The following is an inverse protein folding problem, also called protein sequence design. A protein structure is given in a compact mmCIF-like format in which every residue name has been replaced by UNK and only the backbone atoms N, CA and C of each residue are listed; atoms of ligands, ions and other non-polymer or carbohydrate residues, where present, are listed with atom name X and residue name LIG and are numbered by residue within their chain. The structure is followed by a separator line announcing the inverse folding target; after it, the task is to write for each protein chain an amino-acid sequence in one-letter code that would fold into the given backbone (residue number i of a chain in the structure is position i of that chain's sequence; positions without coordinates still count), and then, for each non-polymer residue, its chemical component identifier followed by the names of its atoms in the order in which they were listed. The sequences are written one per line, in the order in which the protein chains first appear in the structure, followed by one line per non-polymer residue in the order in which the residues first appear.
data_IF_488720061674
#
_entry.id   IF_488720061674
#
_cell.length_a   1.000
_cell.length_b   1.000
_cell.length_c   1.000
_cell.angle_alpha   90.00
_cell.angle_beta   90.00
_cell.angle_gamma   90.00
#
_symmetry.space_group_name_H-M   'P 1'
#
loop_
_entity.id
_entity.type
_entity.pdbx_description
1 polymer ?
#
# COMPACT_ATOMS: atom_id res chain seq x y z
N UNK A 1 11.98 4.83 -20.14
CA UNK A 1 13.51 4.69 -19.81
C UNK A 1 13.90 5.26 -18.10
N UNK A 2 13.28 6.80 -18.12
CA UNK A 2 13.16 7.54 -16.44
C UNK A 2 12.61 6.78 -15.30
N UNK A 3 11.30 6.21 -15.83
CA UNK A 3 10.47 5.74 -14.58
C UNK A 3 10.78 3.99 -14.64
N UNK A 4 11.32 3.40 -15.33
CA UNK A 4 12.04 2.07 -15.48
C UNK A 4 13.12 2.42 -14.42
N UNK A 5 13.88 3.27 -14.93
CA UNK A 5 15.28 3.41 -13.94
C UNK A 5 15.12 3.51 -12.13
N UNK A 6 13.53 4.66 -12.08
CA UNK A 6 13.72 4.41 -10.75
C UNK A 6 13.60 3.43 -10.20
N UNK A 7 12.90 2.55 -10.71
CA UNK A 7 12.55 1.09 -9.92
C UNK A 7 14.20 0.25 -9.83
N UNK A 8 14.98 0.36 -10.96
CA UNK A 8 16.31 -0.36 -11.01
C UNK A 8 16.99 0.33 -10.07
N UNK A 9 17.53 1.51 -10.42
CA UNK A 9 18.76 2.33 -9.65
C UNK A 9 19.00 1.72 -8.05
N UNK A 10 17.89 2.32 -7.37
CA UNK A 10 17.60 1.94 -5.80
C UNK A 10 18.38 0.97 -5.18
N UNK A 11 17.64 0.06 -5.75
CA UNK A 11 18.36 -1.81 -5.34
C UNK A 11 19.91 -1.89 -5.93
N UNK A 12 19.89 -1.04 -6.73
CA UNK A 12 21.65 -1.34 -7.07
C UNK A 12 22.24 -0.69 -6.21
N UNK A 13 22.08 0.53 -5.69
CA UNK A 13 22.41 1.37 -4.54
C UNK A 13 22.61 0.74 -3.35
N UNK A 14 21.18 0.31 -2.85
CA UNK A 14 21.39 -0.67 -1.51
C UNK A 14 22.05 -1.87 -1.17
N UNK A 15 22.30 -2.26 -2.75
CA UNK A 15 22.98 -3.61 -2.82
C UNK A 15 24.46 -3.55 -2.80
N UNK A 16 25.29 -2.24 -3.47
CA UNK A 16 26.25 -1.94 -3.58
C UNK A 16 27.26 -1.18 -2.63
N UNK A 17 26.17 -0.66 -1.90
CA UNK A 17 26.72 0.07 -0.60
C UNK A 17 26.94 -0.94 0.73
N UNK A 18 27.93 -1.33 1.23
CA UNK A 18 27.68 -1.53 2.56
C UNK A 18 27.48 -0.49 3.72
N UNK A 19 26.60 -1.13 4.25
CA UNK A 19 26.49 0.39 4.97
C UNK A 19 27.65 -0.32 6.54
N UNK A 20 28.47 0.75 7.08
CA UNK A 20 29.25 0.92 8.28
C UNK A 20 28.66 1.35 9.42
N UNK A 21 27.42 1.66 9.46
CA UNK A 21 26.23 1.65 10.84
C UNK A 21 25.87 0.77 11.16
N UNK A 22 25.20 1.02 12.25
CA UNK A 22 24.09 -0.76 12.80
C UNK A 22 23.57 -1.03 11.56
N UNK A 23 24.03 -2.34 11.32
CA UNK A 23 22.98 -2.91 10.38
C UNK A 23 21.81 -3.12 10.19
N UNK A 24 21.05 -3.09 11.52
CA UNK A 24 19.84 -2.67 11.83
C UNK A 24 18.94 -1.44 10.93
N UNK A 25 19.51 -0.31 11.49
CA UNK A 25 19.66 1.24 11.05
C UNK A 25 19.37 1.56 9.78
N UNK A 26 20.17 0.59 9.15
CA UNK A 26 20.99 0.16 7.49
C UNK A 26 19.22 -0.32 6.95
N UNK A 27 19.20 -1.26 7.19
CA UNK A 27 17.72 -2.30 6.70
C UNK A 27 16.37 -1.21 6.96
N UNK A 28 15.90 -0.33 8.55
CA UNK A 28 15.17 0.32 7.96
C UNK A 28 15.38 1.82 7.54
N UNK A 29 16.40 1.86 6.93
CA UNK A 29 16.82 2.78 6.00
C UNK A 29 16.39 2.63 5.04
N UNK A 30 17.44 1.69 4.28
CA UNK A 30 17.10 1.03 3.01
C UNK A 30 15.30 0.39 2.79
N UNK A 31 14.41 0.19 3.87
CA UNK A 31 13.02 -0.14 3.94
C UNK A 31 12.12 1.17 3.37
N UNK A 32 12.63 2.38 4.00
CA UNK A 32 11.94 3.80 3.96
C UNK A 32 12.53 4.40 2.55
N UNK A 33 13.48 3.96 2.50
CA UNK A 33 13.75 4.67 0.55
C UNK A 33 13.31 3.81 -0.66
N UNK A 34 13.43 2.16 -0.35
CA UNK A 34 12.56 1.29 -1.33
C UNK A 34 10.92 1.84 -1.47
N UNK A 35 10.45 2.00 -0.28
CA UNK A 35 9.03 2.24 -0.10
C UNK A 35 8.81 3.61 -0.64
N UNK A 36 9.41 4.90 -0.09
CA UNK A 36 9.69 5.71 -1.31
C UNK A 36 9.53 5.95 -2.71
N UNK A 37 10.61 5.38 -3.43
CA UNK A 37 10.88 5.17 -4.68
C UNK A 37 9.07 4.49 -4.91
N UNK A 38 9.19 3.54 -4.41
CA UNK A 38 7.95 2.89 -5.04
C UNK A 38 6.89 3.18 -5.12
N UNK A 39 6.54 4.18 -4.08
CA UNK A 39 5.41 4.98 -4.12
C UNK A 39 5.62 6.08 -5.21
N UNK A 40 6.39 6.67 -5.37
CA UNK A 40 7.01 8.16 -6.69
C UNK A 40 7.02 6.80 -7.77
N UNK A 41 6.94 6.15 -7.99
CA UNK A 41 7.19 5.31 -9.83
C UNK A 41 5.57 4.83 -9.94
N UNK A 42 4.87 4.88 -8.71
CA UNK A 42 3.58 4.28 -8.85
C UNK A 42 2.55 5.61 -9.12
N UNK A 43 2.75 6.94 -8.49
CA UNK A 43 2.46 8.52 -8.85
C UNK A 43 3.02 8.98 -10.23
N UNK A 44 4.29 8.57 -10.86
CA UNK A 44 4.57 8.64 -11.85
C UNK A 44 3.83 8.21 -13.31
N UNK A 45 3.53 7.03 -12.93
CA UNK A 45 3.07 6.47 -13.80
C UNK A 45 1.32 7.33 -14.05
N UNK A 46 0.70 7.16 -12.91
CA UNK A 46 -0.97 7.98 -13.30
C UNK A 46 -0.48 9.25 -13.50
N UNK A 47 0.55 9.80 -13.31
CA UNK A 47 1.06 11.41 -13.68
C UNK A 47 1.02 11.12 -15.55
N UNK A 48 1.78 10.42 -15.84
CA UNK A 48 1.94 10.26 -17.13
C UNK A 48 0.42 9.65 -17.92
N UNK A 49 -0.03 8.71 -17.50
CA UNK A 49 -1.26 8.22 -18.13
C UNK A 49 -2.67 9.00 -18.39
N UNK A 50 -2.82 9.61 -17.20
CA UNK A 50 -3.76 10.81 -17.37
C UNK A 50 -3.42 12.12 -17.99
N UNK A 51 -2.07 12.86 -17.90
CA UNK A 51 -1.98 13.44 -19.25
C UNK A 51 -1.86 13.09 -20.74
N UNK A 52 -1.46 11.38 -20.38
CA UNK A 52 -1.75 11.10 -22.24
C UNK A 52 -3.05 11.03 -22.53
N UNK A 53 -4.04 10.78 -21.35
CA UNK A 53 -5.31 10.62 -21.54
C UNK A 53 -6.17 12.07 -21.82
N UNK A 54 -5.60 13.21 -21.37
CA UNK A 54 -6.02 14.54 -21.81
C UNK A 54 -5.30 15.07 -22.85
N UNK A 55 -4.02 14.35 -23.40
CA UNK A 55 -3.48 14.96 -24.42
C UNK A 55 -4.70 14.30 -26.01
N UNK A 56 -5.08 13.15 -25.46
CA UNK A 56 -5.42 12.13 -26.76
C UNK A 56 -7.13 12.54 -26.45
N UNK A 57 -7.67 13.10 -25.71
CA UNK A 57 -9.01 13.87 -25.99
C UNK A 57 -9.18 14.82 -26.16
N UNK A 58 -8.25 16.03 -25.99
CA UNK A 58 -8.11 17.23 -27.63
C UNK A 58 -7.89 17.11 -28.62
N UNK A 59 -7.29 15.66 -28.83
CA UNK A 59 -6.81 15.52 -30.16
C UNK A 59 -7.85 14.63 -31.11
N UNK A 60 -8.89 13.87 -30.56
CA UNK A 60 -9.62 13.15 -31.00
C UNK A 60 -11.26 13.08 -30.22
N UNK A 61 -11.58 14.55 -30.47
CA UNK A 61 -13.18 15.23 -29.85
C UNK A 61 -14.32 14.05 -30.07
N UNK A 62 -14.63 13.26 -31.22
CA UNK A 62 -15.55 12.36 -31.78
C UNK A 62 -15.37 10.94 -30.68
N UNK A 63 -14.59 10.56 -30.31
CA UNK A 63 -14.47 9.48 -28.81
C UNK A 63 -15.83 10.00 -27.82
N UNK A 64 -15.90 11.22 -27.32
CA UNK A 64 -16.26 12.14 -26.33
C UNK A 64 -18.12 11.19 -26.24
N UNK A 65 -18.59 11.02 -27.58
CA UNK A 65 -20.26 10.76 -27.87
C UNK A 65 -20.33 9.08 -26.94
N UNK A 66 -19.36 8.30 -27.53
CA UNK A 66 -19.40 6.80 -26.87
C UNK A 66 -19.12 6.24 -25.54
N UNK A 67 -18.35 7.51 -25.57
CA UNK A 67 -18.01 7.00 -24.09
C UNK A 67 -18.89 7.97 -22.69
N UNK A 68 -20.08 8.51 -23.14
CA UNK A 68 -21.29 8.78 -21.65
C UNK A 68 -21.41 7.95 -21.03
N UNK A 69 -20.77 7.11 -20.19
CA UNK A 69 -21.17 6.20 -18.59
C UNK A 69 -21.93 7.19 -17.71
N UNK A 70 -22.99 6.81 -17.47
CA UNK A 70 -23.68 7.55 -15.92
C UNK A 70 -23.02 8.03 -15.26
N UNK A 71 -21.56 8.18 -14.78
CA UNK A 71 -21.13 8.94 -14.35
C UNK A 71 -21.08 10.46 -14.21
N UNK A 72 -21.06 10.67 -15.78
CA UNK A 72 -20.73 12.20 -16.13
C UNK A 72 -22.14 12.83 -16.00
N UNK A 73 -23.29 12.02 -16.24
CA UNK A 73 -24.61 13.04 -15.56
C UNK A 73 -24.58 12.98 -14.21
N UNK A 74 -23.92 12.19 -13.33
CA UNK A 74 -24.07 12.83 -12.32
C UNK A 74 -23.44 14.06 -11.50
N UNK A 75 -22.27 14.04 -12.27
CA UNK A 75 -21.20 15.36 -12.14
C UNK A 75 -21.68 16.16 -13.14
N UNK A 76 -22.70 16.66 -13.86
CA UNK A 76 -23.53 17.57 -14.23
C UNK A 76 -24.31 17.89 -13.96
N UNK A 77 -25.38 17.14 -13.08
CA UNK A 77 -26.18 17.00 -12.03
C UNK A 77 -26.13 17.38 -10.70
N UNK A 78 -24.73 17.56 -9.98
CA UNK A 78 -23.50 17.99 -9.28
C UNK A 78 -23.61 19.62 -9.60
N UNK A 79 -22.55 19.53 -10.59
CA UNK A 79 -22.11 21.00 -11.44
C UNK A 79 -23.51 22.28 -11.16
N UNK A 80 -24.67 22.08 -12.10
CA UNK A 80 -25.48 22.78 -12.22
C UNK A 80 -26.12 23.24 -10.84
N UNK A 81 -26.36 21.97 -9.32
CA UNK A 81 -26.66 22.55 -8.18
C UNK A 81 -25.09 22.98 -7.38
N UNK A 82 -24.19 23.06 -8.23
CA UNK A 82 -23.18 23.78 -7.06
C UNK A 82 -22.01 25.39 -7.65
N UNK A 83 -23.34 25.35 -9.12
CA UNK A 83 -22.93 26.80 -9.28
C UNK A 83 -23.67 27.93 -8.75
N UNK A 84 -24.89 27.44 -7.72
CA UNK A 84 -24.98 28.43 -6.87
C UNK A 84 -24.70 28.90 -6.01
N UNK A 85 -23.09 28.39 -5.41
CA UNK A 85 -23.14 28.06 -4.07
C UNK A 85 -21.01 27.92 -3.69
N UNK A 86 -20.19 28.09 -4.73
CA UNK A 86 -19.15 28.10 -4.68
C UNK A 86 -18.51 29.77 -5.36
N UNK A 87 -18.35 30.71 -4.54
CA UNK A 87 -17.28 31.49 -4.92
C UNK A 87 -15.72 31.04 -4.48
N UNK A 88 -15.66 30.95 -6.55
CA UNK A 88 -14.15 31.53 -6.68
C UNK A 88 -12.38 30.45 -6.48
N UNK A 89 -12.64 29.33 -7.61
CA UNK A 89 -11.50 29.27 -8.07
C UNK A 89 -11.09 28.61 -9.36
N UNK A 90 -10.91 28.92 -10.45
CA UNK A 90 -10.43 28.56 -11.65
C UNK A 90 -10.29 27.03 -11.80
N UNK A 91 -11.31 26.43 -12.53
CA UNK A 91 -10.83 24.58 -12.71
C UNK A 91 -9.09 24.89 -13.53
N UNK A 92 -8.27 24.09 -13.53
CA UNK A 92 -6.95 23.71 -14.28
C UNK A 92 -7.18 22.79 -14.90
N UNK A 93 -7.02 23.19 -16.00
CA UNK A 93 -7.38 22.43 -17.35
C UNK A 93 -5.99 22.13 -17.85
N UNK A 94 -6.30 20.79 -18.91
CA UNK A 94 -4.68 20.87 -19.57
C UNK A 94 -4.46 21.76 -20.80
N UNK A 95 -3.51 22.33 -21.24
CA UNK A 95 -2.04 21.81 -20.97
C UNK A 95 -1.68 22.79 -19.30
N UNK A 96 -2.85 23.26 -18.83
CA UNK A 96 -1.76 24.32 -17.86
C UNK A 96 -1.95 23.62 -16.36
N UNK A 97 -2.12 22.74 -16.41
CA UNK A 97 -1.48 21.86 -15.28
C UNK A 97 -0.02 21.31 -15.28
N UNK A 98 0.67 21.91 -16.37
CA UNK A 98 1.83 21.10 -16.47
C UNK A 98 2.80 22.39 -15.81
N UNK A 99 3.05 22.42 -14.44
CA UNK A 99 3.43 23.07 -13.85
C UNK A 99 4.41 22.65 -12.92
N UNK A 100 5.43 22.96 -12.19
CA UNK A 100 6.48 22.25 -11.44
C UNK A 100 5.23 22.71 -9.66
N UNK A 101 4.57 23.46 -9.64
CA UNK A 101 3.65 23.56 -8.61
C UNK A 101 3.00 22.03 -8.30
N UNK A 102 2.18 22.13 -9.14
CA UNK A 102 0.97 21.11 -9.01
C UNK A 102 1.88 19.26 -9.21
N UNK A 103 3.08 19.18 -9.67
CA UNK A 103 3.79 17.79 -9.92
C UNK A 103 4.17 17.85 -8.12
N UNK A 104 4.61 18.88 -7.86
CA UNK A 104 5.32 18.75 -6.37
C UNK A 104 4.12 18.54 -5.11
N UNK A 105 3.06 19.31 -5.94
CA UNK A 105 1.96 19.09 -4.99
C UNK A 105 1.32 17.57 -4.86
N UNK A 106 1.35 16.88 -6.21
CA UNK A 106 0.99 15.57 -6.48
C UNK A 106 1.63 15.04 -5.57
N UNK A 107 3.23 14.76 -5.40
CA UNK A 107 3.93 14.14 -5.42
C UNK A 107 4.19 13.67 -3.39
N UNK A 108 3.53 15.03 -2.64
CA UNK A 108 3.39 15.05 -1.52
C UNK A 108 2.57 14.46 -0.92
N UNK A 109 0.88 14.60 -1.83
CA UNK A 109 -0.65 14.44 -1.72
C UNK A 109 -0.48 12.69 -1.55
N UNK A 110 -1.33 12.50 0.01
CA UNK A 110 -1.51 11.31 0.37
C UNK A 110 -2.48 10.28 -0.97
N UNK A 111 -2.59 10.36 -1.90
CA UNK A 111 -3.17 9.65 -3.20
C UNK A 111 -2.02 9.07 -4.21
N UNK A 112 -2.34 8.29 -4.71
CA UNK A 112 -1.37 7.22 -5.90
C UNK A 112 -2.51 8.30 -7.23
N UNK A 113 -3.11 8.49 -7.31
CA UNK A 113 -4.33 8.42 -8.42
C UNK A 113 -3.85 10.40 -8.64
N UNK A 114 -3.20 10.78 -9.66
CA UNK A 114 -2.81 11.78 -10.30
C UNK A 114 -4.58 12.62 -10.74
N UNK A 115 -5.00 13.88 -10.28
CA UNK A 115 -5.72 14.51 -10.92
C UNK A 115 -5.84 15.99 -11.26
N UNK A 116 -6.19 16.19 -11.95
CA UNK A 116 -5.50 17.80 -12.40
C UNK A 116 -6.33 18.73 -11.31
N UNK A 117 -7.66 18.45 -10.70
CA UNK A 117 -8.40 19.55 -9.68
C UNK A 117 -8.57 18.59 -8.24
N UNK A 118 -7.66 18.36 -7.21
CA UNK A 118 -7.65 17.44 -6.48
C UNK A 118 -9.04 18.59 -4.94
N UNK A 119 -9.67 17.99 -4.35
CA UNK A 119 -10.26 18.58 -3.24
C UNK A 119 -9.47 18.85 -2.56
N UNK A 120 -9.95 20.43 -1.91
CA UNK A 120 -9.38 20.92 -0.81
C UNK A 120 -9.95 21.29 0.30
N UNK A 121 -9.10 21.30 1.51
CA UNK A 121 -9.77 21.72 2.80
C UNK A 121 -9.55 23.37 2.86
N UNK A 122 -11.09 23.87 3.00
CA UNK A 122 -10.05 25.45 3.21
C UNK A 122 -9.60 26.15 4.09
N UNK A 123 -9.30 25.20 5.18
CA UNK A 123 -7.98 25.75 6.45
C UNK A 123 -7.12 24.41 7.19
N UNK A 124 -6.41 24.90 7.50
CA UNK A 124 -5.25 23.31 8.51
C UNK A 124 -6.43 23.62 9.89
N UNK A 125 -6.67 22.58 10.14
CA UNK A 125 -7.13 22.49 11.31
C UNK A 125 -6.27 21.75 12.48
N UNK A 126 -5.54 23.04 13.41
CA UNK A 126 -4.61 22.70 13.98
C UNK A 126 -4.63 21.41 15.45
N UNK A 127 -6.21 21.37 15.89
CA UNK A 127 -6.49 20.58 17.16
C UNK A 127 -6.45 19.56 16.50
N UNK A 128 -7.04 18.82 15.11
CA UNK A 128 -6.79 17.90 14.54
C UNK A 128 -5.21 17.43 14.19
N UNK A 129 -4.50 18.19 13.43
CA UNK A 129 -3.16 17.89 13.51
C UNK A 129 -2.31 17.59 14.41
N UNK A 130 -2.58 18.50 15.31
CA UNK A 130 -1.56 17.90 16.90
C UNK A 130 -2.17 16.55 17.46
N UNK A 131 -3.50 16.37 17.61
CA UNK A 131 -4.39 14.80 17.69
C UNK A 131 -3.66 13.55 16.77
N UNK A 132 -3.77 14.07 15.80
CA UNK A 132 -2.98 13.01 14.52
C UNK A 132 -1.26 12.77 15.12
N UNK A 133 -0.35 13.61 15.42
CA UNK A 133 0.68 13.88 15.81
C UNK A 133 0.87 12.81 16.75
N UNK A 134 0.85 13.34 17.85
CA UNK A 134 0.32 13.09 18.73
C UNK A 134 0.19 10.92 19.47
N UNK A 135 -1.03 10.77 18.01
CA UNK A 135 -1.01 9.55 18.26
C UNK A 135 0.08 9.02 17.42
N UNK A 136 0.41 9.46 16.58
CA UNK A 136 1.67 8.87 15.55
C UNK A 136 3.08 8.64 16.54
N UNK A 137 3.07 9.52 17.75
CA UNK A 137 4.24 8.82 18.84
C UNK A 137 4.17 8.12 19.36
N UNK A 138 2.94 7.92 19.98
CA UNK A 138 2.44 7.08 20.61
C UNK A 138 2.41 5.32 20.42
N UNK A 139 1.62 5.51 19.38
CA UNK A 139 1.63 4.53 18.42
C UNK A 139 3.12 3.76 18.12
N UNK A 140 3.78 4.85 17.63
CA UNK A 140 5.11 4.47 17.42
C UNK A 140 5.89 3.89 18.56
N UNK A 141 6.01 4.49 19.88
CA UNK A 141 6.72 4.27 21.28
C UNK A 141 5.49 2.70 21.42
N UNK A 142 4.50 2.45 21.16
CA UNK A 142 3.79 1.40 21.52
C UNK A 142 4.21 0.43 20.52
N UNK A 143 4.77 0.40 19.16
CA UNK A 143 5.36 -0.63 18.40
C UNK A 143 6.22 -0.81 18.93
N UNK A 144 7.39 -0.43 19.13
CA UNK A 144 8.43 -0.20 19.63
C UNK A 144 8.80 -0.72 20.85
N UNK A 145 7.85 -0.73 21.84
CA UNK A 145 7.57 -1.47 22.90
C UNK A 145 7.47 -2.98 22.78
N UNK A 146 6.19 -3.14 21.77
CA UNK A 146 5.66 -4.50 21.93
C UNK A 146 7.07 -5.69 20.99
N UNK A 147 7.75 -5.12 19.87
CA UNK A 147 8.86 -5.29 19.08
C UNK A 147 9.80 -5.73 19.93
N UNK A 148 10.56 -4.67 21.11
CA UNK A 148 11.80 -5.24 21.97
C UNK A 148 10.56 -6.20 23.60
N UNK A 149 9.84 -5.77 23.80
CA UNK A 149 9.63 -6.68 24.77
C UNK A 149 8.63 -8.05 24.45
N UNK A 150 8.40 -8.35 23.72
CA UNK A 150 7.42 -9.37 23.24
C UNK A 150 8.07 -10.06 22.06
N UNK A 151 8.21 -9.33 20.71
CA UNK A 151 8.94 -10.10 20.03
C UNK A 151 10.14 -11.06 20.06
N UNK A 152 11.05 -9.58 20.17
CA UNK A 152 12.55 -9.89 20.34
C UNK A 152 13.01 -11.12 21.44
N UNK A 153 12.21 -10.92 22.87
CA UNK A 153 12.17 -12.51 23.73
C UNK A 153 11.78 -13.65 22.73
N UNK A 154 10.74 -13.76 22.13
CA UNK A 154 9.95 -14.70 21.56
C UNK A 154 10.40 -15.27 20.42
N UNK A 155 11.74 -14.26 19.51
CA UNK A 155 12.48 -14.55 18.73
C UNK A 155 13.46 -15.48 19.05
N UNK A 156 14.31 -14.82 20.52
CA UNK A 156 15.55 -15.32 21.17
C UNK A 156 15.26 -16.94 21.85
N UNK A 157 14.00 -16.87 22.00
CA UNK A 157 13.80 -18.25 22.47
C UNK A 157 13.27 -19.86 21.55
N UNK A 158 12.87 -19.04 20.35
CA UNK A 158 12.74 -19.88 19.11
C UNK A 158 14.18 -20.08 18.31
N UNK A 159 15.56 -19.73 18.95
CA UNK A 159 16.46 -20.18 18.15
C UNK A 159 16.76 -21.55 18.49
N UNK A 160 17.03 -21.95 19.29
CA UNK A 160 17.68 -23.20 19.84
C UNK A 160 16.32 -24.63 19.50
N UNK A 161 15.16 -24.61 19.12
CA UNK A 161 14.60 -25.38 18.80
C UNK A 161 14.78 -25.83 17.19
N UNK A 162 15.00 -24.55 16.48
CA UNK A 162 15.31 -24.42 14.69
C UNK A 162 16.49 -25.12 14.26
N UNK A 163 17.62 -25.12 15.32
CA UNK A 163 18.73 -26.26 15.21
C UNK A 163 18.20 -27.45 15.12
N UNK A 164 17.66 -28.25 16.07
CA UNK A 164 17.08 -29.35 16.45
C UNK A 164 16.16 -29.93 15.22
N UNK A 165 15.79 -28.96 13.87
CA UNK A 165 14.80 -30.06 13.19
C UNK A 165 13.72 -30.11 13.36
N UNK A 166 12.99 -29.68 14.38
CA UNK A 166 11.73 -30.38 15.23
C UNK A 166 10.83 -29.14 14.55
N UNK A 167 10.28 -29.91 13.16
CA UNK A 167 8.89 -29.67 12.67
C UNK A 167 7.87 -29.03 13.87
N UNK A 168 7.49 -29.62 14.25
CA UNK A 168 6.51 -29.19 15.38
C UNK A 168 6.78 -28.40 16.23
N UNK A 169 7.72 -28.29 16.99
CA UNK A 169 8.24 -26.82 17.74
C UNK A 169 8.39 -25.50 16.58
N UNK A 170 8.86 -26.09 15.56
CA UNK A 170 8.98 -24.90 14.38
C UNK A 170 7.63 -24.10 14.51
N UNK A 171 6.53 -24.82 14.27
CA UNK A 171 5.08 -24.82 13.85
C UNK A 171 4.32 -24.19 15.36
N UNK A 172 4.70 -24.58 16.65
CA UNK A 172 4.39 -24.40 17.69
C UNK A 172 5.16 -22.82 17.89
N UNK A 173 6.26 -22.63 17.78
CA UNK A 173 6.92 -21.01 17.82
C UNK A 173 6.54 -20.07 16.77
N UNK A 174 6.11 -20.56 16.13
CA UNK A 174 5.71 -19.78 14.42
C UNK A 174 4.40 -19.28 14.95
N UNK A 175 3.30 -19.98 15.65
CA UNK A 175 1.56 -19.55 16.19
C UNK A 175 2.21 -18.41 17.03
N UNK A 176 3.10 -19.14 18.18
CA UNK A 176 3.37 -18.06 19.21
C UNK A 176 3.63 -16.57 19.43
N UNK A 177 4.68 -16.37 17.81
CA UNK A 177 4.48 -15.57 17.25
C UNK A 177 3.72 -14.68 16.21
N UNK A 178 2.99 -15.23 15.61
CA UNK A 178 1.85 -14.88 14.93
C UNK A 178 1.21 -13.90 15.54
N UNK A 179 0.72 -14.08 16.66
CA UNK A 179 -0.80 -13.25 17.32
C UNK A 179 0.50 -11.58 17.73
N UNK A 180 1.65 -11.77 18.10
CA UNK A 180 2.36 -10.11 18.41
C UNK A 180 2.41 -9.88 17.29
N UNK A 181 3.31 -10.56 16.40
CA UNK A 181 2.81 -9.93 15.14
C UNK A 181 1.83 -9.22 14.09
N UNK A 182 0.83 -10.07 14.51
CA UNK A 182 -0.75 -9.23 14.17
C UNK A 182 -1.04 -8.45 14.98
N UNK A 183 -0.73 -8.03 16.15
CA UNK A 183 -0.88 -7.15 16.75
C UNK A 183 0.04 -6.01 16.38
N UNK A 184 1.24 -6.18 16.19
CA UNK A 184 1.95 -4.95 15.64
C UNK A 184 1.19 -4.24 14.13
N UNK A 185 1.31 -5.33 13.27
CA UNK A 185 0.69 -5.25 11.94
C UNK A 185 -0.76 -3.87 12.00
N UNK A 186 -1.71 -4.36 13.19
CA UNK A 186 -2.85 -3.58 13.49
C UNK A 186 -2.14 -1.72 13.76
N UNK A 187 -1.27 -1.80 14.71
CA UNK A 187 -1.08 -1.14 15.07
C UNK A 187 -0.11 0.12 13.88
N UNK A 188 0.20 -0.51 13.26
CA UNK A 188 0.97 -0.23 11.97
C UNK A 188 -0.15 0.23 11.02
N UNK A 189 -0.87 -0.32 10.88
CA UNK A 189 -1.94 -0.20 9.60
C UNK A 189 -2.72 1.32 10.35
N UNK A 190 -3.03 1.52 11.58
CA UNK A 190 -3.96 2.87 12.03
C UNK A 190 -2.58 3.51 12.41
N UNK A 191 -1.36 3.18 12.67
CA UNK A 191 -0.47 4.82 12.76
C UNK A 191 -0.23 5.29 11.27
N UNK A 192 0.09 4.73 10.55
CA UNK A 192 0.27 4.97 9.09
C UNK A 192 -0.87 5.22 8.27
N UNK A 193 -2.38 4.47 7.67
CA UNK A 193 -3.17 5.06 7.03
C UNK A 193 -4.28 6.01 7.69
N UNK A 194 -4.22 5.73 8.80
CA UNK A 194 -4.79 6.66 9.85
C UNK A 194 -4.48 7.66 10.20
N UNK A 195 -3.63 7.89 10.69
CA UNK A 195 -2.79 8.71 11.45
C UNK A 195 -1.52 9.67 10.62
N UNK A 196 -1.20 9.06 10.07
CA UNK A 196 -0.31 9.74 9.30
C UNK A 196 -0.46 10.35 7.89
N UNK A 197 -1.42 9.63 7.32
CA UNK A 197 -1.78 10.19 6.21
C UNK A 197 -2.72 11.04 6.31
N UNK A 198 -3.68 11.42 7.20
CA UNK A 198 -4.40 12.71 7.58
C UNK A 198 -3.27 13.47 7.93
N UNK A 199 -2.52 13.15 9.42
CA UNK A 199 -2.05 14.66 9.32
C UNK A 199 -1.10 15.18 8.02
N UNK A 200 -0.53 14.29 7.05
CA UNK A 200 0.19 14.81 6.00
C UNK A 200 -1.40 15.19 4.93
N UNK A 201 -2.86 14.92 5.11
CA UNK A 201 -3.31 15.40 4.01
C UNK A 201 -3.79 16.57 4.14
N UNK A 202 -3.85 17.05 6.32
CA UNK A 202 -4.24 17.98 7.33
C UNK A 202 -3.22 18.91 6.21
N UNK A 203 -1.72 18.74 6.85
CA UNK A 203 -1.00 20.08 5.98
C UNK A 203 -0.92 20.28 4.84
N UNK A 204 -1.23 19.52 4.14
CA UNK A 204 -1.23 19.63 2.06
C UNK A 204 -3.00 19.94 2.03
N UNK A 205 -3.49 20.37 2.78
CA UNK A 205 -5.26 21.03 2.72
C UNK A 205 -5.60 19.94 1.64
N UNK A 206 -5.21 18.68 1.88
CA UNK A 206 -6.54 17.43 0.78
C UNK A 206 -7.28 16.90 1.13
N UNK A 207 -8.57 17.17 0.92
CA UNK A 207 -9.81 17.31 1.28
C UNK A 207 -10.46 15.79 1.41
N UNK A 208 -9.61 14.62 -0.19
CA UNK A 208 -9.89 13.46 0.25
C UNK A 208 -9.01 12.70 0.88
N UNK A 209 -10.12 12.04 1.98
CA UNK A 209 -9.34 11.15 3.41
C UNK A 209 -10.03 9.55 3.23
N UNK A 210 -10.17 9.04 1.97
CA UNK A 210 -10.52 7.76 2.20
C UNK A 210 -9.71 6.95 1.75
N UNK A 211 -8.98 6.66 2.90
CA UNK A 211 -8.02 5.92 2.41
C UNK A 211 -8.00 4.20 2.72
N UNK A 212 -8.83 4.05 3.60
CA UNK A 212 -9.30 2.64 4.01
C UNK A 212 -10.79 3.07 4.28
N UNK A 213 -11.56 1.25 3.66
CA UNK A 213 -12.67 1.19 4.69
C UNK A 213 -13.03 0.34 5.79
N UNK A 214 -14.12 -0.13 6.15
CA UNK A 214 -14.53 -1.46 6.89
C UNK A 214 -13.81 -2.25 6.79
N UNK A 215 -12.47 -2.57 6.59
CA UNK A 215 -12.11 -3.77 5.99
C UNK A 215 -12.51 -5.37 7.06
N UNK A 216 -11.98 -5.26 8.48
CA UNK A 216 -12.28 -5.51 9.98
C UNK A 216 -13.73 -6.45 9.40
N UNK A 217 -14.95 -6.22 8.72
CA UNK A 217 -16.22 -6.67 8.31
C UNK A 217 -16.20 -7.45 7.09
N UNK A 218 -14.99 -7.48 6.71
CA UNK A 218 -15.31 -8.66 5.26
C UNK A 218 -15.23 -9.61 5.74
N UNK A 219 -16.63 -10.00 4.71
CA UNK A 219 -17.14 -11.61 4.33
C UNK A 219 -16.03 -12.36 3.76
N UNK A 220 -15.40 -11.50 2.58
CA UNK A 220 -14.92 -12.52 1.21
C UNK A 220 -13.52 -11.54 1.32
N UNK A 221 -12.34 -12.38 0.67
CA UNK A 221 -10.99 -11.74 0.68
C UNK A 221 -10.97 -11.07 -0.05
N UNK A 222 -11.77 -10.68 -1.30
CA UNK A 222 -11.67 -10.31 -1.92
C UNK A 222 -12.28 -8.58 -1.34
N UNK A 223 -13.13 -8.35 -1.17
CA UNK A 223 -13.55 -7.47 -0.24
C UNK A 223 -12.56 -6.55 0.61
N UNK A 224 -11.71 -7.54 1.35
CA UNK A 224 -10.61 -7.34 2.34
C UNK A 224 -9.67 -6.27 1.42
N UNK A 225 -8.92 -6.77 0.19
CA UNK A 225 -7.98 -6.31 -0.69
C UNK A 225 -8.97 -5.33 -1.35
N UNK A 226 -10.08 -4.81 -1.48
CA UNK A 226 -10.45 -3.50 -2.16
C UNK A 226 -10.46 -2.31 -1.16
N UNK A 227 -10.39 -2.61 0.43
CA UNK A 227 -10.84 -1.84 1.14
C UNK A 227 -9.78 -1.35 2.59
N UNK A 228 -8.74 -2.43 2.08
CA UNK A 228 -7.91 -1.85 3.56
C UNK A 228 -7.19 -0.81 2.65
N UNK A 229 -6.68 -0.65 1.65
CA UNK A 229 -5.23 0.30 1.21
C UNK A 229 -5.90 0.93 -0.52
N UNK A 230 -7.08 1.86 -0.38
CA UNK A 230 -7.98 2.42 -1.33
C UNK A 230 -7.11 3.12 -2.26
N UNK A 231 -5.69 4.21 -1.77
CA UNK A 231 -5.05 4.78 -3.00
C UNK A 231 -4.33 3.78 -3.54
N UNK A 232 -3.87 2.76 -3.19
CA UNK A 232 -3.51 0.89 -3.53
C UNK A 232 -4.45 1.13 -5.10
N UNK A 233 -5.46 0.34 -4.29
CA UNK A 233 -6.50 0.00 -5.28
C UNK A 233 -7.53 0.26 -5.95
N UNK A 234 -7.19 2.04 -6.27
CA UNK A 234 -8.01 2.40 -7.10
C UNK A 234 -6.73 2.88 -7.92
N UNK A 235 -5.33 2.91 -7.65
CA UNK A 235 -4.75 2.95 -8.73
C UNK A 235 -4.29 1.79 -9.38
N UNK A 236 -4.17 0.59 -9.30
CA UNK A 236 -4.77 -1.31 -9.58
C UNK A 236 -5.79 -1.00 -10.71
N UNK A 237 -7.00 -0.09 -9.89
CA UNK A 237 -7.88 -0.24 -10.84
C UNK A 237 -8.23 0.71 -11.68
N UNK A 238 -7.57 1.70 -11.85
CA UNK A 238 -7.70 2.83 -12.59
C UNK A 238 -6.40 3.21 -13.71
N UNK A 239 -5.30 2.32 -13.69
CA UNK A 239 -4.03 2.19 -14.15
C UNK A 239 -3.74 0.93 -14.81
N UNK A 240 -4.32 0.06 -14.33
CA UNK A 240 -3.43 -1.70 -14.19
C UNK A 240 -5.39 -2.27 -14.89
N UNK A 241 -6.13 -2.96 -14.50
CA UNK A 241 -7.10 -3.26 -14.58
C UNK A 241 -7.82 -2.68 -15.81
N UNK A 242 -8.40 -1.36 -15.41
CA UNK A 242 -8.85 -1.44 -16.49
C UNK A 242 -8.70 -0.72 -17.78
N UNK A 243 -7.36 -0.77 -18.13
CA UNK A 243 -6.91 -0.21 -19.50
C UNK A 243 -6.54 -2.17 -19.94
N UNK A 244 -6.32 -3.01 -19.15
CA UNK A 244 -6.25 -4.31 -19.37
C UNK A 244 -7.66 -5.17 -19.81
N UNK A 245 -8.61 -4.42 -19.27
CA UNK A 245 -10.18 -4.81 -19.48
C UNK A 245 -10.09 -4.19 -21.24
N UNK A 246 -10.29 -2.66 -21.09
CA UNK A 246 -10.31 -2.13 -22.62
C UNK A 246 -9.50 -2.45 -23.64
N UNK A 247 -8.76 -3.14 -23.32
CA UNK A 247 -7.59 -4.13 -24.66
C UNK A 247 -8.04 -5.52 -24.77
N UNK A 248 -9.66 -5.74 -24.07
CA UNK A 248 -9.78 -7.17 -24.42
C UNK A 248 -9.71 -8.26 -23.35
N UNK A 249 -8.68 -7.92 -22.41
CA UNK A 249 -8.47 -8.83 -21.27
C UNK A 249 -9.39 -9.78 -20.84
N UNK A 250 -9.66 -10.46 -20.48
CA UNK A 250 -10.41 -11.39 -19.22
C UNK A 250 -10.28 -11.10 -17.77
N UNK A 251 -11.23 -10.98 -17.13
CA UNK A 251 -11.19 -10.28 -15.62
C UNK A 251 -10.58 -11.69 -14.77
N UNK A 252 -10.59 -12.49 -14.98
CA UNK A 252 -9.65 -13.34 -14.38
C UNK A 252 -7.87 -12.62 -14.96
N UNK A 253 -7.40 -12.39 -16.19
CA UNK A 253 -6.48 -12.26 -16.59
C UNK A 253 -5.67 -10.94 -16.18
N UNK A 254 -6.80 -9.68 -16.06
CA UNK A 254 -6.43 -8.48 -15.66
C UNK A 254 -6.66 -8.77 -14.08
N UNK A 255 -7.47 -9.78 -13.10
CA UNK A 255 -7.20 -9.57 -11.91
C UNK A 255 -5.58 -10.46 -11.59
N UNK A 256 -5.11 -11.25 -11.90
CA UNK A 256 -4.21 -12.20 -11.93
C UNK A 256 -2.64 -11.32 -12.23
N UNK A 257 -2.81 -10.35 -13.20
CA UNK A 257 -1.68 -9.52 -13.39
C UNK A 257 -2.09 -8.39 -12.18
N UNK A 258 -3.13 -7.69 -11.66
CA UNK A 258 -2.79 -6.98 -10.82
C UNK A 258 -2.50 -7.49 -9.37
N UNK A 259 -2.81 -9.07 -9.07
CA UNK A 259 -2.01 -9.52 -7.79
C UNK A 259 -0.60 -10.09 -8.33
N UNK A 260 0.04 -10.21 -9.17
CA UNK A 260 1.57 -10.53 -9.87
C UNK A 260 1.92 -9.17 -9.75
N UNK A 261 1.62 -8.05 -10.43
CA UNK A 261 2.35 -6.62 -9.68
C UNK A 261 2.34 -6.52 -8.27
N UNK A 262 1.49 -6.65 -7.26
CA UNK A 262 1.25 -6.67 -5.71
C UNK A 262 2.29 -7.70 -5.20
N UNK A 263 2.30 -8.73 -5.93
CA UNK A 263 3.07 -9.73 -4.97
C UNK A 263 4.86 -8.89 -5.69
N UNK A 264 5.24 -8.81 -6.41
CA UNK A 264 6.40 -8.18 -6.80
C UNK A 264 7.06 -7.02 -6.46
N UNK A 265 5.93 -6.37 -5.69
CA UNK A 265 5.91 -5.21 -4.95
C UNK A 265 6.35 -5.41 -3.47
N UNK A 266 5.65 -6.57 -3.03
CA UNK A 266 5.72 -7.34 -1.58
C UNK A 266 6.69 -7.97 -1.51
N UNK A 267 7.48 -8.26 -2.56
CA UNK A 267 9.16 -9.26 -2.30
C UNK A 267 10.06 -8.46 -2.51
N UNK A 268 9.81 -7.06 -3.29
CA UNK A 268 10.65 -6.05 -3.90
C UNK A 268 10.85 -5.39 -2.54
N UNK A 269 10.01 -4.83 -1.68
CA UNK A 269 10.00 -4.12 -0.17
C UNK A 269 10.60 -5.10 0.74
N UNK A 270 10.51 -6.08 1.00
CA UNK A 270 10.82 -6.88 1.59
C UNK A 270 12.21 -7.46 1.49
N UNK A 271 12.79 -7.78 0.06
CA UNK A 271 14.06 -8.87 0.06
C UNK A 271 14.87 -7.71 -0.18
N UNK A 272 14.80 -6.25 -0.84
CA UNK A 272 16.02 -5.80 -1.31
C UNK A 272 16.45 -5.19 -0.49
N UNK A 273 15.62 -4.39 0.80
CA UNK A 273 16.20 -4.06 2.21
C UNK A 273 17.13 -5.38 3.53
N UNK A 274 16.71 -6.31 3.12
CA UNK A 274 16.93 -7.13 3.86
C UNK A 274 18.20 -8.20 3.31
N UNK A 275 18.66 -7.54 1.98
CA UNK A 275 19.50 -8.44 0.86
C UNK A 275 18.95 -9.87 1.08
N UNK A 276 17.66 -10.20 1.04
CA UNK A 276 17.42 -11.96 0.88
C UNK A 276 16.29 -12.08 0.05
N UNK A 277 16.68 -13.09 -0.92
CA UNK A 277 15.58 -13.16 -1.82
C UNK A 277 15.36 -15.03 -1.75
N UNK A 278 14.10 -14.81 -1.19
CA UNK A 278 13.81 -16.08 -0.87
C UNK A 278 12.17 -16.47 -1.73
N UNK A 279 11.51 -15.37 -2.53
CA UNK A 279 10.20 -15.88 -2.71
C UNK A 279 8.81 -16.05 -1.40
N UNK A 280 9.56 -16.03 -0.83
CA UNK A 280 7.88 -15.99 0.46
C UNK A 280 7.02 -15.10 0.49
N UNK A 281 7.33 -14.09 0.09
CA UNK A 281 6.59 -12.86 0.12
C UNK A 281 5.61 -12.88 -1.44
N UNK A 282 6.26 -13.25 -2.08
CA UNK A 282 5.78 -13.24 -3.45
C UNK A 282 4.45 -14.78 -3.54
N UNK A 283 4.99 -16.04 -3.15
CA UNK A 283 4.38 -16.91 -3.11
C UNK A 283 3.21 -16.85 -1.88
N UNK A 284 3.45 -16.37 -0.77
CA UNK A 284 2.22 -15.66 -0.22
C UNK A 284 1.18 -15.15 -0.93
N UNK A 285 1.63 -14.17 -1.45
CA UNK A 285 0.76 -13.41 -2.26
C UNK A 285 -0.27 -13.81 -3.17
N UNK A 286 0.55 -14.89 -3.98
CA UNK A 286 0.32 -15.55 -5.22
C UNK A 286 -1.52 -17.06 -4.57
N UNK A 287 -0.46 -17.26 -2.88
CA UNK A 287 -1.48 -18.37 -2.32
C UNK A 287 -2.68 -17.38 -2.02
N UNK A 288 -3.15 -16.43 -1.96
CA UNK A 288 -4.19 -15.60 -1.77
C UNK A 288 -5.18 -15.52 -2.72
N UNK A 289 -4.24 -15.99 -4.16
CA UNK A 289 -5.45 -16.00 -5.29
C UNK A 289 -6.86 -17.72 -4.84
N UNK A 290 -6.02 -18.70 -4.65
CA UNK A 290 -6.35 -20.07 -4.40
C UNK A 290 -7.72 -19.72 -3.12
N UNK A 291 -6.99 -19.30 -1.99
CA UNK A 291 -7.31 -19.10 -0.71
C UNK A 291 -8.78 -18.26 -1.18
N UNK A 292 -8.64 -17.05 -1.39
CA UNK A 292 -9.85 -16.48 -2.17
C UNK A 292 -11.39 -16.88 -2.51
N UNK A 293 -10.75 -17.86 -3.74
CA UNK A 293 -11.52 -18.65 -4.65
C UNK A 293 -12.26 -19.85 -3.67
N UNK A 294 -11.10 -20.40 -2.59
CA UNK A 294 -11.98 -21.22 -1.37
C UNK A 294 -13.01 -20.77 -0.21
N UNK A 295 -12.30 -19.17 -0.28
CA UNK A 295 -13.54 -18.89 1.02
C UNK A 295 -14.66 -18.34 0.11
N UNK A 296 -14.54 -17.98 -1.01
CA UNK A 296 -16.05 -17.54 -1.55
C UNK A 296 -16.55 -19.01 -2.46
N UNK A 297 -16.23 -19.72 -2.25
CA UNK A 297 -17.01 -21.18 -2.22
C UNK A 297 -17.61 -21.53 -1.28
N UNK A 298 -16.65 -21.92 -0.49
CA UNK A 298 -17.25 -22.60 1.03
C UNK A 298 -17.46 -21.93 2.16
N UNK A 299 -17.40 -20.95 1.87
CA UNK A 299 -17.23 -20.02 3.65
C UNK A 299 -17.91 -18.54 3.41
N UNK A 300 -19.18 -18.47 4.18
CA UNK A 300 -20.13 -17.64 3.94
C UNK A 300 -20.32 -16.66 5.21
N UNK A 301 -20.44 -15.21 5.06
CA UNK A 301 -20.85 -14.33 5.90
C UNK A 301 -19.56 -14.83 6.92
N UNK A 302 -20.16 -14.94 8.16
CA UNK A 302 -19.69 -14.51 9.66
C UNK A 302 -18.13 -15.71 9.72
N UNK A 303 -18.13 -16.72 8.90
CA UNK A 303 -17.25 -17.90 8.41
C UNK A 303 -16.29 -17.48 7.75
N UNK A 304 -17.19 -16.32 6.74
CA UNK A 304 -16.02 -15.96 5.62
C UNK A 304 -15.06 -14.65 6.46
N UNK A 305 -16.19 -13.98 6.99
CA UNK A 305 -14.91 -12.99 7.91
C UNK A 305 -13.79 -13.52 8.91
N UNK A 306 -14.26 -14.71 9.35
CA UNK A 306 -13.62 -15.85 10.36
C UNK A 306 -12.38 -16.45 9.64
N UNK A 307 -12.39 -16.77 8.24
CA UNK A 307 -11.41 -17.00 7.21
C UNK A 307 -10.59 -15.84 7.25
N UNK A 308 -11.08 -14.77 6.53
CA UNK A 308 -10.36 -13.63 6.38
C UNK A 308 -8.89 -13.34 7.85
N UNK A 309 -9.89 -13.09 8.96
CA UNK A 309 -8.88 -12.77 9.93
C UNK A 309 -8.13 -14.07 10.37
N UNK A 310 -8.21 -15.61 10.09
CA UNK A 310 -7.13 -15.84 10.44
C UNK A 310 -6.27 -16.15 8.89
N UNK A 311 -6.57 -15.69 8.22
CA UNK A 311 -5.69 -15.06 6.79
C UNK A 311 -4.34 -14.21 7.11
N UNK A 312 -4.80 -12.94 7.71
CA UNK A 312 -4.47 -11.74 8.33
C UNK A 312 -3.45 -12.08 9.36
N UNK A 313 -3.54 -13.56 10.02
CA UNK A 313 -2.57 -13.91 11.42
C UNK A 313 -1.60 -15.02 10.90
N UNK A 314 -2.16 -15.80 10.02
CA UNK A 314 -1.00 -16.73 9.85
C UNK A 314 -0.83 -16.66 8.28
N UNK A 315 -1.10 -15.43 7.40
CA UNK A 315 -0.81 -15.54 5.92
C UNK A 315 0.54 -14.09 5.57
N UNK A 316 -0.09 -13.68 4.48
CA UNK A 316 1.14 -13.01 4.68
C UNK A 316 2.26 -11.87 5.43
N UNK A 317 1.13 -11.58 6.80
CA UNK A 317 2.52 -11.06 7.97
C UNK A 317 3.44 -11.77 8.59
N UNK A 318 2.86 -13.48 8.53
CA UNK A 318 4.15 -14.03 9.35
C UNK A 318 4.80 -14.59 7.95
N UNK A 319 4.50 -14.37 6.91
CA UNK A 319 5.66 -14.66 5.19
C UNK A 319 7.10 -13.60 5.81
N UNK A 320 6.78 -12.23 5.92
CA UNK A 320 7.22 -11.21 6.32
C UNK A 320 8.31 -11.17 7.44
N UNK A 321 7.29 -12.00 8.57
CA UNK A 321 8.24 -12.16 9.79
C UNK A 321 9.05 -13.28 9.83
N UNK A 322 8.45 -14.34 8.64
CA UNK A 322 10.10 -15.29 8.49
C UNK A 322 11.49 -14.12 8.50
N UNK A 323 11.33 -13.70 7.23
CA UNK A 323 12.29 -12.91 6.39
C UNK A 323 12.97 -11.94 7.75
N UNK A 324 12.56 -11.44 8.90
CA UNK A 324 13.12 -10.61 9.59
C UNK A 324 13.78 -12.02 10.46
N UNK A 325 13.26 -12.73 11.00
CA UNK A 325 13.55 -14.05 11.53
C UNK A 325 14.78 -14.49 11.25
N UNK A 326 15.25 -15.02 9.91
CA UNK A 326 16.58 -15.32 9.10
C UNK A 326 16.96 -14.51 9.16
N UNK A 327 16.77 -12.97 8.91
CA UNK A 327 17.85 -11.67 8.98
C UNK A 327 18.55 -11.72 10.24
N UNK A 328 17.70 -11.91 11.03
CA UNK A 328 18.13 -11.80 12.54
C UNK A 328 18.83 -12.79 13.22
N UNK A 329 19.09 -14.17 12.68
CA UNK A 329 19.64 -15.51 12.85
C UNK A 329 20.85 -15.50 12.30
N UNK A 330 20.76 -14.64 10.93
CA UNK A 330 21.99 -14.98 10.40
C UNK A 330 23.03 -13.76 10.63
N UNK A 331 22.72 -12.80 11.34
CA UNK A 331 23.55 -11.56 11.68
C UNK A 331 23.87 -11.26 13.18
N UNK A 332 22.63 -11.42 13.97
CA UNK A 332 23.13 -11.80 15.48
C UNK A 332 23.35 -12.64 16.45
N UNK A 333 23.05 -14.12 15.86
CA UNK A 333 23.82 -15.46 16.43
C UNK A 333 24.92 -15.59 16.43
N UNK A 334 25.99 -14.93 15.27
CA UNK A 334 26.96 -15.43 14.75
C UNK A 334 28.25 -14.16 15.23
N UNK A 335 27.63 -13.32 16.03
CA UNK A 335 28.32 -12.28 16.92
C UNK A 335 29.10 -12.63 17.81
#
# INVERSE_FOLDING_TARGET
MLVTAEVLCPPVVVYSTDCHADRLSCVVAASIVMGHVSIVFLKLISYHMVNYWCRMNLAYPYRRLRRRSVSSERERHRDQNTENNVHGAELVIYPNNLNFKDIYYFLFAPTLCYELNFPRSSRIRKRFLIKRVLEMIFLLQLILCLIQQWIVPTINNSLKPLEEMDYSRMLERLLKLAIPNHFIWLLFFYWYFHSSLNAVAEILRFGDRYFYNDWWNSENVQYFWRNWNIPVHQWCVRHLYIPLRNWGYSKQVASTAVFLLSAFFHEYLVSVPLKMFRAWAFLGMLGQLPFSKFVEKYLHNQYGNMAVWISLIIGQPLCILMYYHDYYVKHYQNA
#
